data_IF_984184569797
#
_entry.id   IF_984184569797
#
_cell.length_a   1.000
_cell.length_b   1.000
_cell.length_c   1.000
_cell.angle_alpha   90.00
_cell.angle_beta   90.00
_cell.angle_gamma   90.00
#
_symmetry.space_group_name_H-M   'P 1'
#
loop_
_entity.id
_entity.type
_entity.pdbx_description
1 polymer ?
#
# COMPACT_ATOMS: atom_id res chain seq x y z
N UNK A 1 -21.65 20.54 16.69
CA UNK A 1 -23.02 19.81 16.65
C UNK A 1 -23.41 20.56 15.60
N UNK A 2 -23.25 21.17 14.27
CA UNK A 2 -24.00 22.11 13.68
C UNK A 2 -24.62 21.43 11.93
N UNK A 3 -23.52 20.52 11.81
CA UNK A 3 -23.68 19.88 10.45
C UNK A 3 -25.02 18.23 10.08
N UNK A 4 -25.08 17.47 11.41
CA UNK A 4 -26.10 16.83 11.70
C UNK A 4 -27.48 16.98 11.67
N UNK A 5 -27.73 18.61 12.36
CA UNK A 5 -29.42 19.27 12.39
C UNK A 5 -29.57 19.67 11.10
N UNK A 6 -28.26 20.27 10.46
CA UNK A 6 -28.97 20.59 8.98
C UNK A 6 -29.61 19.32 8.13
N UNK A 7 -28.98 17.60 7.92
CA UNK A 7 -28.94 16.88 7.34
C UNK A 7 -30.56 16.27 7.66
N UNK A 8 -30.60 16.34 8.81
CA UNK A 8 -31.95 16.01 9.26
C UNK A 8 -32.63 16.43 8.91
N UNK A 9 -32.96 17.88 9.31
CA UNK A 9 -34.30 18.73 8.68
C UNK A 9 -34.39 19.00 7.56
N UNK A 10 -33.36 18.60 6.61
CA UNK A 10 -33.53 18.11 4.86
C UNK A 10 -33.97 17.07 4.65
N UNK A 11 -33.79 16.07 5.52
CA UNK A 11 -34.50 14.36 5.10
C UNK A 11 -36.36 14.44 5.29
N UNK A 12 -36.32 15.01 6.50
CA UNK A 12 -37.47 15.13 7.01
C UNK A 12 -38.40 16.11 6.46
N UNK A 13 -38.08 16.75 5.94
CA UNK A 13 -38.51 17.96 4.87
C UNK A 13 -39.03 16.74 3.25
N UNK A 14 -38.68 16.78 2.91
CA UNK A 14 -38.59 15.36 1.78
C UNK A 14 -39.35 14.22 2.03
N UNK A 15 -39.24 13.63 3.16
CA UNK A 15 -40.35 12.77 3.65
C UNK A 15 -41.78 13.30 4.22
N UNK A 16 -42.05 14.31 4.35
CA UNK A 16 -43.33 14.94 4.83
C UNK A 16 -44.33 15.34 3.39
N UNK A 17 -43.13 15.87 2.30
CA UNK A 17 -43.67 16.05 1.26
C UNK A 17 -44.26 14.89 0.22
N UNK A 18 -43.38 13.79 0.44
CA UNK A 18 -43.67 12.65 -0.43
C UNK A 18 -45.12 11.85 0.44
N UNK A 19 -45.17 12.32 1.38
CA UNK A 19 -46.80 11.80 1.99
C UNK A 19 -47.84 12.64 2.00
N UNK A 20 -47.63 13.65 1.99
CA UNK A 20 -48.55 15.35 1.30
C UNK A 20 -48.69 14.61 -0.62
N UNK A 21 -47.84 13.94 -1.05
CA UNK A 21 -48.26 14.38 -2.84
C UNK A 21 -48.93 12.92 -2.98
N UNK A 22 -48.46 11.67 -1.95
CA UNK A 22 -49.51 10.66 -2.06
C UNK A 22 -50.77 10.56 -1.78
N UNK A 23 -51.28 11.31 -0.72
CA UNK A 23 -52.49 11.43 0.32
C UNK A 23 -53.30 12.75 -0.67
N UNK A 24 -52.72 13.90 -1.87
CA UNK A 24 -53.61 14.13 -2.78
C UNK A 24 -54.08 13.81 -3.77
N UNK A 25 -53.39 12.59 -4.38
CA UNK A 25 -53.58 11.91 -5.29
C UNK A 25 -55.11 10.52 -5.36
N UNK A 26 -55.45 10.49 -4.29
CA UNK A 26 -56.50 9.43 -4.38
C UNK A 26 -57.73 9.81 -3.68
N UNK A 27 -58.35 10.91 -3.66
CA UNK A 27 -59.92 11.53 -3.42
C UNK A 27 -60.42 12.23 -4.62
N UNK A 28 -60.67 11.37 -5.82
CA UNK A 28 -61.90 12.14 -6.71
C UNK A 28 -63.06 11.54 -6.34
N UNK A 29 -64.16 12.45 -5.85
CA UNK A 29 -65.50 11.64 -6.16
C UNK A 29 -66.54 11.70 -4.77
N UNK A 30 -67.26 12.12 -4.46
CA UNK A 30 -68.54 11.79 -4.06
C UNK A 30 -69.24 11.99 -2.70
N UNK A 31 -69.83 13.24 -2.48
CA UNK A 31 -71.05 14.27 -1.89
C UNK A 31 -71.09 13.79 -0.38
N UNK A 32 -71.39 15.18 0.09
CA UNK A 32 -72.86 15.76 0.63
C UNK A 32 -72.67 15.36 2.19
N UNK A 33 -73.27 16.35 3.17
CA UNK A 33 -74.23 16.41 4.50
C UNK A 33 -73.47 16.42 5.82
N UNK A 34 -73.77 17.79 6.50
CA UNK A 34 -74.30 18.00 7.97
C UNK A 34 -73.06 18.05 8.63
N UNK A 35 -73.04 19.25 9.03
CA UNK A 35 -71.93 19.41 10.61
C UNK A 35 -73.15 19.21 11.70
N UNK A 36 -72.66 18.73 12.96
CA UNK A 36 -72.81 18.51 14.33
C UNK A 36 -72.28 17.48 15.30
N UNK A 37 -71.05 17.90 15.02
CA UNK A 37 -69.55 16.65 15.83
C UNK A 37 -68.82 17.13 15.70
N UNK A 38 -68.55 18.31 15.85
CA UNK A 38 -67.09 19.24 15.84
C UNK A 38 -66.36 19.10 16.95
N UNK A 39 -67.65 20.02 17.95
CA UNK A 39 -67.25 20.34 19.87
C UNK A 39 -66.72 19.44 20.61
N UNK A 40 -66.94 18.04 20.38
CA UNK A 40 -66.75 17.07 21.56
C UNK A 40 -65.38 16.40 21.32
N UNK A 41 -64.51 16.99 20.36
CA UNK A 41 -63.42 16.06 20.12
C UNK A 41 -62.29 16.57 20.20
N UNK A 42 -62.61 18.45 20.54
CA UNK A 42 -61.31 19.11 20.89
C UNK A 42 -61.14 18.80 21.93
N UNK A 43 -61.75 18.92 23.10
CA UNK A 43 -61.52 18.90 24.47
C UNK A 43 -60.80 17.28 25.59
N UNK A 44 -60.70 16.23 24.62
CA UNK A 44 -60.07 14.70 24.64
C UNK A 44 -58.60 14.95 24.13
N UNK A 45 -58.45 15.75 23.14
CA UNK A 45 -56.96 15.65 22.26
C UNK A 45 -56.35 16.52 23.28
N UNK A 46 -56.67 17.77 24.29
CA UNK A 46 -55.56 18.95 24.94
C UNK A 46 -54.87 17.57 25.99
N UNK A 47 -56.11 17.12 26.50
CA UNK A 47 -55.47 16.12 27.78
C UNK A 47 -54.62 15.05 27.53
N UNK A 48 -54.85 14.25 26.38
CA UNK A 48 -53.72 13.80 25.72
C UNK A 48 -52.21 13.97 25.38
N UNK A 49 -52.35 15.25 24.66
CA UNK A 49 -51.28 15.75 24.19
C UNK A 49 -50.07 16.65 25.44
N UNK A 50 -51.15 16.40 26.32
CA UNK A 50 -50.52 17.40 28.03
C UNK A 50 -49.94 15.95 28.23
N UNK A 51 -50.70 15.21 28.88
CA UNK A 51 -49.98 13.58 29.20
C UNK A 51 -48.80 12.93 28.86
N UNK A 52 -48.77 13.15 27.06
CA UNK A 52 -48.09 12.77 26.19
C UNK A 52 -46.13 13.82 26.46
N UNK A 53 -46.62 14.87 26.40
CA UNK A 53 -45.58 15.81 26.99
C UNK A 53 -45.07 15.95 28.41
N UNK A 54 -45.78 15.66 29.36
CA UNK A 54 -44.86 15.33 30.38
C UNK A 54 -44.17 13.96 30.46
N UNK A 55 -44.87 13.11 29.90
CA UNK A 55 -44.12 11.85 29.69
C UNK A 55 -42.96 11.50 29.00
N UNK A 56 -42.99 12.54 28.02
CA UNK A 56 -42.00 12.72 26.81
C UNK A 56 -41.09 13.55 27.87
N UNK A 57 -40.97 14.68 28.35
CA UNK A 57 -40.00 15.55 29.83
C UNK A 57 -39.64 14.52 30.48
N UNK A 58 -40.40 13.70 31.30
CA UNK A 58 -39.49 12.81 32.17
C UNK A 58 -39.04 11.76 31.54
N UNK A 59 -39.10 11.15 30.03
CA UNK A 59 -38.20 10.26 29.48
C UNK A 59 -37.02 10.80 28.65
N UNK A 60 -36.82 12.07 28.91
CA UNK A 60 -35.23 12.86 28.44
C UNK A 60 -34.93 13.07 29.57
N UNK A 61 -35.54 13.47 30.89
CA UNK A 61 -34.33 13.48 31.84
C UNK A 61 -34.19 12.08 32.65
N UNK A 62 -35.30 10.88 32.02
CA UNK A 62 -34.77 9.46 32.55
C UNK A 62 -33.69 8.78 31.33
N UNK A 63 -33.37 9.83 30.72
CA UNK A 63 -32.25 9.22 29.15
C UNK A 63 -31.02 10.06 30.22
N UNK A 64 -30.95 11.94 30.28
CA UNK A 64 -29.95 12.21 30.58
C UNK A 64 -29.57 11.07 32.14
N UNK A 65 -30.27 11.09 32.97
CA UNK A 65 -29.78 9.98 34.27
C UNK A 65 -29.37 8.44 33.66
N UNK A 66 -29.59 8.01 32.66
CA UNK A 66 -28.93 6.57 32.29
C UNK A 66 -27.84 7.14 31.67
N UNK A 67 -27.72 8.16 31.03
CA UNK A 67 -26.33 8.75 30.30
C UNK A 67 -24.92 9.08 31.11
N UNK A 68 -25.50 9.86 32.38
CA UNK A 68 -24.74 10.22 33.46
C UNK A 68 -24.48 9.41 34.13
N UNK A 69 -25.33 7.95 34.22
CA UNK A 69 -24.37 6.89 35.19
C UNK A 69 -23.98 5.89 34.24
N UNK A 70 -23.95 5.99 33.22
CA UNK A 70 -23.25 5.13 32.06
C UNK A 70 -21.41 5.82 31.39
N UNK A 71 -21.83 7.05 31.89
CA UNK A 71 -20.41 7.88 32.50
C UNK A 71 -19.43 7.99 33.17
N UNK A 72 -20.19 7.62 34.61
CA UNK A 72 -19.66 7.54 35.59
C UNK A 72 -18.98 6.26 36.05
N UNK A 73 -19.77 4.94 35.29
CA UNK A 73 -19.53 3.18 35.49
C UNK A 73 -18.12 3.92 34.22
N UNK A 74 -18.25 4.36 33.35
CA UNK A 74 -17.05 3.74 32.57
C UNK A 74 -15.66 5.27 33.15
N UNK A 75 -16.25 6.18 33.70
CA UNK A 75 -14.96 6.93 34.53
C UNK A 75 -14.55 5.96 35.56
N UNK A 76 -15.42 5.36 36.38
CA UNK A 76 -15.15 4.58 37.21
C UNK A 76 -14.15 3.40 37.14
N UNK A 77 -14.40 2.72 36.51
CA UNK A 77 -13.88 1.42 35.16
C UNK A 77 -12.40 1.80 34.88
N UNK A 78 -12.23 2.77 34.22
CA UNK A 78 -11.16 3.60 33.79
C UNK A 78 -10.21 4.19 34.82
N UNK A 79 -10.72 4.59 36.07
CA UNK A 79 -10.25 5.09 37.42
C UNK A 79 -9.52 3.41 37.72
N UNK A 80 -10.41 2.39 37.90
CA UNK A 80 -10.41 1.19 38.65
C UNK A 80 -9.34 0.71 37.40
N UNK A 81 -9.01 0.68 36.78
CA UNK A 81 -7.75 0.05 35.38
C UNK A 81 -6.19 1.17 35.90
N UNK A 82 -6.64 2.14 36.19
CA UNK A 82 -5.19 2.75 36.49
C UNK A 82 -4.62 2.39 37.89
N UNK A 83 -5.31 1.67 38.67
CA UNK A 83 -4.35 1.12 39.79
C UNK A 83 -4.25 -0.32 39.75
N UNK A 84 -4.24 -1.01 38.68
CA UNK A 84 -3.64 -2.40 38.40
C UNK A 84 -2.19 -2.35 37.65
N UNK A 85 -1.57 -1.30 37.56
CA UNK A 85 -0.51 -1.52 36.68
C UNK A 85 0.20 -1.29 37.14
N UNK A 86 0.96 -1.20 38.70
CA UNK A 86 2.30 -1.53 39.44
C UNK A 86 2.80 -2.73 39.57
N UNK A 87 3.83 -3.53 38.68
CA UNK A 87 4.73 -4.65 39.42
C UNK A 87 4.47 -5.10 37.77
N UNK A 88 5.86 -5.13 37.46
CA UNK A 88 6.79 -6.28 36.60
C UNK A 88 8.00 -5.21 35.86
N UNK A 89 9.03 -5.28 36.61
CA UNK A 89 10.38 -4.65 36.02
C UNK A 89 10.88 -5.64 35.16
N UNK A 90 11.40 -5.15 33.95
CA UNK A 90 12.96 -5.63 32.59
C UNK A 90 13.18 -5.23 31.99
N UNK A 91 14.68 -5.22 31.08
CA UNK A 91 15.40 -4.37 30.83
C UNK A 91 15.77 -3.99 29.53
N UNK A 92 16.23 -2.69 29.73
CA UNK A 92 16.40 -2.26 28.39
C UNK A 92 16.61 -0.29 28.10
N UNK A 93 17.90 -0.03 28.85
CA UNK A 93 18.52 1.23 29.17
C UNK A 93 19.39 1.30 27.97
N UNK A 94 20.09 0.21 27.90
CA UNK A 94 21.34 0.34 26.85
C UNK A 94 20.72 0.49 25.47
N UNK A 95 20.02 -1.01 25.03
CA UNK A 95 19.37 -0.07 23.31
C UNK A 95 19.01 0.96 23.08
N UNK A 96 18.04 1.95 23.99
CA UNK A 96 17.74 3.69 24.15
C UNK A 96 19.34 4.53 24.11
N UNK A 97 20.29 3.97 24.75
CA UNK A 97 21.08 5.09 24.48
C UNK A 97 21.96 4.87 22.78
N UNK A 98 21.54 3.77 23.09
CA UNK A 98 22.66 3.62 21.21
C UNK A 98 22.06 3.99 20.45
N UNK A 99 20.18 3.92 20.35
CA UNK A 99 19.39 4.55 19.53
C UNK A 99 19.71 6.11 19.53
N UNK A 100 19.45 6.70 20.64
CA UNK A 100 20.08 7.88 20.40
C UNK A 100 21.05 8.28 20.25
N UNK A 101 22.40 8.02 20.93
CA UNK A 101 23.93 8.13 20.22
C UNK A 101 24.15 8.27 18.68
N UNK A 102 23.19 7.66 17.54
CA UNK A 102 22.76 7.37 16.15
C UNK A 102 22.23 8.67 15.50
N UNK A 103 20.92 9.05 16.27
CA UNK A 103 20.40 10.01 15.84
C UNK A 103 21.10 11.50 16.34
N UNK A 104 21.92 11.58 17.41
CA UNK A 104 22.38 12.76 17.91
C UNK A 104 23.80 12.86 17.08
N UNK A 105 24.42 12.04 16.36
CA UNK A 105 25.41 12.43 15.16
C UNK A 105 24.90 12.79 13.57
N UNK A 106 23.66 12.15 13.72
CA UNK A 106 23.17 12.71 12.35
C UNK A 106 22.66 13.90 12.09
N UNK A 107 22.81 14.89 13.13
CA UNK A 107 21.47 16.11 12.70
C UNK A 107 23.29 17.40 13.32
N UNK A 108 24.25 16.98 12.74
CA UNK A 108 25.40 17.98 12.57
C UNK A 108 26.34 17.74 11.23
N UNK A 109 25.58 18.14 10.13
CA UNK A 109 26.20 18.08 8.56
C UNK A 109 25.13 18.35 7.40
N UNK A 110 23.97 19.31 7.59
CA UNK A 110 23.24 20.00 7.07
C UNK A 110 23.59 20.55 6.18
N UNK A 111 24.45 20.01 4.38
CA UNK A 111 24.07 20.25 3.07
C UNK A 111 25.18 19.29 1.86
N UNK A 112 24.75 18.20 1.85
CA UNK A 112 24.69 17.60 0.76
C UNK A 112 23.39 16.55 0.43
N UNK A 113 23.32 16.22 -0.43
CA UNK A 113 21.92 15.42 -0.52
C UNK A 113 22.40 14.18 0.04
N UNK A 114 21.41 13.95 1.15
CA UNK A 114 21.89 12.61 2.48
C UNK A 114 21.21 11.47 1.57
N UNK A 115 21.45 10.10 1.37
CA UNK A 115 20.92 9.33 1.25
C UNK A 115 19.98 8.74 1.72
N UNK A 116 19.05 8.38 1.69
CA UNK A 116 17.58 7.64 2.31
C UNK A 116 18.05 6.35 2.88
N UNK A 117 18.95 5.66 1.88
CA UNK A 117 19.02 4.44 2.13
C UNK A 117 19.36 3.46 3.17
N UNK A 118 18.75 2.95 4.14
CA UNK A 118 18.67 2.14 5.15
C UNK A 118 18.67 3.09 6.07
N UNK A 119 18.24 4.47 6.52
CA UNK A 119 17.49 5.20 7.29
C UNK A 119 16.01 4.68 8.08
N UNK A 120 15.97 4.35 8.93
CA UNK A 120 14.88 4.14 9.62
C UNK A 120 13.50 5.45 9.66
N UNK A 121 12.49 5.27 9.29
CA UNK A 121 11.44 5.69 9.49
C UNK A 121 10.24 5.47 10.19
N UNK A 122 9.98 6.01 11.23
CA UNK A 122 9.15 6.01 12.70
C UNK A 122 7.89 6.55 12.01
N UNK A 123 6.93 6.00 13.25
CA UNK A 123 5.43 6.62 12.34
C UNK A 123 4.45 6.12 11.14
N UNK A 124 3.31 6.18 11.55
CA UNK A 124 2.60 5.61 10.29
C UNK A 124 2.17 6.25 9.62
N UNK A 125 2.89 7.86 9.42
CA UNK A 125 2.57 8.65 8.48
C UNK A 125 3.32 8.47 7.61
N UNK A 126 3.32 7.64 6.57
CA UNK A 126 4.09 6.97 5.75
C UNK A 126 3.29 6.61 4.31
N UNK A 127 4.07 6.88 3.33
CA UNK A 127 3.20 6.14 2.30
C UNK A 127 4.21 5.17 1.54
N UNK A 128 4.13 3.69 1.25
CA UNK A 128 5.49 3.09 0.64
C UNK A 128 5.00 3.01 -0.92
N UNK A 129 5.90 3.18 -1.50
CA UNK A 129 6.04 2.84 -3.09
C UNK A 129 7.00 1.70 -3.82
N UNK A 130 6.36 1.05 -3.49
CA UNK A 130 7.06 0.03 -4.28
C UNK A 130 6.96 -0.06 -5.83
N UNK A 131 7.83 0.22 -6.51
CA UNK A 131 7.76 0.46 -7.85
C UNK A 131 8.69 -0.90 -8.35
N UNK A 132 8.13 -1.84 -8.46
CA UNK A 132 8.15 -3.39 -8.57
C UNK A 132 9.03 -3.13 -9.82
N UNK A 133 10.32 -3.85 -9.91
CA UNK A 133 10.97 -4.36 -11.32
C UNK A 133 9.93 -5.72 -11.45
N UNK A 134 10.03 -6.09 -13.10
CA UNK A 134 9.46 -7.39 -13.13
C UNK A 134 10.07 -8.52 -12.65
N UNK A 135 9.32 -9.73 -12.18
CA UNK A 135 9.91 -11.16 -12.06
C UNK A 135 11.06 -10.89 -10.90
N UNK A 136 11.17 -10.27 -10.27
CA UNK A 136 12.07 -10.09 -8.77
C UNK A 136 11.26 -10.25 -7.77
N UNK A 137 10.15 -11.36 -7.74
CA UNK A 137 9.55 -11.33 -6.15
C UNK A 137 8.53 -10.53 -5.51
N UNK A 138 8.27 -9.67 -6.39
CA UNK A 138 7.07 -8.39 -5.78
C UNK A 138 6.01 -8.78 -5.55
N UNK A 139 5.27 -9.82 -5.81
CA UNK A 139 4.06 -10.15 -5.32
C UNK A 139 4.14 -11.10 -4.04
N UNK A 140 5.18 -11.83 -4.25
CA UNK A 140 5.63 -12.45 -2.53
C UNK A 140 4.68 -11.51 -1.49
N UNK A 141 6.35 -10.11 -1.68
CA UNK A 141 5.47 -9.37 -0.45
C UNK A 141 4.50 -8.35 -0.39
N UNK A 142 3.57 -8.18 -1.93
CA UNK A 142 2.41 -7.84 -1.53
C UNK A 142 1.39 -8.16 -1.02
N UNK A 143 1.28 -9.55 -1.20
CA UNK A 143 0.79 -10.71 -0.54
C UNK A 143 0.65 -10.64 0.63
N UNK A 144 2.15 -10.90 1.30
CA UNK A 144 2.30 -10.73 2.83
C UNK A 144 1.84 -9.61 3.18
N UNK A 145 1.69 -8.32 2.70
CA UNK A 145 1.28 -6.85 3.03
C UNK A 145 -0.20 -6.96 3.52
N UNK A 146 -0.54 -7.43 2.46
CA UNK A 146 -2.05 -7.41 2.16
C UNK A 146 -2.58 -8.86 3.33
N UNK A 147 -2.33 -9.75 3.11
CA UNK A 147 -2.75 -11.18 4.59
C UNK A 147 -2.11 -10.17 5.73
N UNK A 148 -1.36 -9.44 6.21
CA UNK A 148 -0.84 -8.84 7.67
C UNK A 148 -1.58 -7.99 7.87
N UNK A 149 -2.14 -6.83 6.64
CA UNK A 149 -2.84 -5.95 6.73
C UNK A 149 -4.33 -6.35 7.44
N UNK A 150 -4.98 -7.45 6.76
CA UNK A 150 -6.18 -7.81 7.15
C UNK A 150 -5.99 -8.76 8.69
N UNK A 151 -5.56 -9.65 9.04
CA UNK A 151 -5.41 -10.00 9.87
C UNK A 151 -5.15 -9.39 11.51
N UNK A 152 -4.43 -8.40 10.74
CA UNK A 152 -4.11 -7.21 12.45
C UNK A 152 -4.70 -6.22 12.29
N UNK A 153 -5.58 -6.29 11.48
CA UNK A 153 -6.97 -5.01 11.50
C UNK A 153 -6.26 -4.16 11.05
N UNK A 154 -5.39 -3.52 10.64
CA UNK A 154 -4.47 -2.44 10.56
C UNK A 154 -4.98 -1.29 9.73
N UNK A 155 -6.16 -0.42 9.97
CA UNK A 155 -6.58 0.79 9.05
C UNK A 155 -6.15 1.22 8.29
N UNK A 156 -4.90 1.88 8.81
CA UNK A 156 -4.10 2.66 8.95
C UNK A 156 -3.38 2.27 7.76
N UNK A 157 -3.22 1.08 7.01
CA UNK A 157 -2.48 0.43 6.16
C UNK A 157 -3.42 0.13 4.50
N UNK A 158 -3.49 0.83 3.68
CA UNK A 158 -4.49 0.50 2.54
C UNK A 158 -2.96 -0.33 1.18
N UNK A 159 -3.49 -1.16 0.72
CA UNK A 159 -3.19 -1.61 -0.38
C UNK A 159 -3.45 -0.90 -1.69
N UNK A 160 -2.74 -0.76 -2.49
CA UNK A 160 -2.82 0.11 -4.14
C UNK A 160 -2.13 -0.73 -5.10
N UNK A 161 -2.70 -1.59 -5.95
CA UNK A 161 -2.09 -1.73 -7.74
C UNK A 161 -2.10 -0.61 -8.10
N UNK A 162 -0.98 -0.20 -8.52
CA UNK A 162 -0.66 1.13 -9.61
C UNK A 162 -1.59 1.05 -11.03
N UNK A 163 -1.94 1.86 -11.49
CA UNK A 163 -2.71 1.87 -12.41
C UNK A 163 -1.92 2.26 -13.79
N UNK A 164 -1.39 1.18 -14.30
CA UNK A 164 -0.34 1.03 -15.50
C UNK A 164 -0.53 2.22 -17.00
N UNK A 165 -1.58 2.61 -17.04
CA UNK A 165 -2.23 3.69 -18.05
C UNK A 165 -1.28 4.82 -17.36
N UNK A 166 -1.03 5.29 -16.18
CA UNK A 166 -0.89 6.48 -15.50
C UNK A 166 1.31 6.61 -16.23
N UNK A 167 1.55 5.40 -16.18
CA UNK A 167 2.78 5.75 -16.30
C UNK A 167 3.67 6.24 -17.32
N UNK A 168 3.10 6.80 -18.52
CA UNK A 168 3.69 7.55 -19.84
C UNK A 168 3.34 8.92 -19.37
N UNK A 169 2.68 9.44 -18.54
CA UNK A 169 2.36 10.81 -18.42
C UNK A 169 3.09 11.05 -17.13
N UNK A 170 3.82 11.67 -16.85
CA UNK A 170 4.74 11.89 -15.65
C UNK A 170 4.22 12.97 -14.44
N UNK A 171 3.00 13.78 -15.60
CA UNK A 171 2.31 14.49 -14.49
C UNK A 171 1.30 14.42 -13.89
N UNK A 172 0.37 13.10 -14.67
CA UNK A 172 -0.82 12.10 -14.17
C UNK A 172 0.32 11.27 -13.23
N UNK A 173 1.15 10.61 -13.37
CA UNK A 173 1.42 9.57 -12.45
C UNK A 173 2.55 10.45 -11.25
N UNK A 174 2.74 11.70 -11.28
CA UNK A 174 2.96 12.86 -9.88
C UNK A 174 1.50 13.23 -9.51
N UNK A 175 0.81 13.41 -9.95
CA UNK A 175 -0.55 13.98 -9.63
C UNK A 175 -0.73 12.69 -8.72
N UNK A 176 -1.26 11.14 -9.06
CA UNK A 176 -1.38 10.17 -8.47
C UNK A 176 -0.85 9.68 -6.86
N UNK A 177 0.82 9.67 -7.22
CA UNK A 177 1.04 9.79 -5.91
C UNK A 177 1.11 10.95 -4.92
N UNK A 178 0.70 12.30 -5.20
CA UNK A 178 0.42 13.68 -4.38
C UNK A 178 -0.89 13.35 -3.99
N UNK A 179 -1.77 12.55 -4.15
CA UNK A 179 -3.52 12.58 -4.06
C UNK A 179 -3.23 11.27 -2.58
N UNK A 180 -1.90 10.47 -2.77
CA UNK A 180 -2.03 9.31 -2.01
C UNK A 180 -2.30 9.49 -0.66
N UNK A 181 -3.24 8.85 0.67
CA UNK A 181 -3.33 9.08 1.77
C UNK A 181 -2.31 8.54 2.37
N UNK A 182 -1.78 9.28 3.72
CA UNK A 182 -1.15 8.85 4.63
C UNK A 182 -1.65 7.11 4.84
N UNK A 183 -0.15 5.93 4.97
CA UNK A 183 -0.67 4.51 4.98
C UNK A 183 -0.65 3.80 3.49
N UNK A 184 -0.55 4.50 3.05
CA UNK A 184 -0.85 3.80 1.55
C UNK A 184 0.27 3.06 1.12
N UNK A 185 0.44 1.70 0.98
CA UNK A 185 1.15 0.49 0.18
C UNK A 185 1.05 0.59 -1.06
N UNK A 186 1.66 0.96 -2.20
CA UNK A 186 1.49 1.44 -3.49
C UNK A 186 2.93 -0.21 -4.50
N UNK A 187 1.81 -0.53 -5.26
CA UNK A 187 2.68 -1.81 -5.74
C UNK A 187 2.78 -1.52 -6.98
N UNK A 188 3.18 -1.60 -8.01
CA UNK A 188 3.54 -1.71 -9.61
C UNK A 188 4.48 -0.96 -10.22
N UNK A 189 4.51 -1.27 -11.43
CA UNK A 189 5.43 -1.12 -12.60
C UNK A 189 5.51 0.41 -13.14
N UNK A 190 6.18 1.30 -12.54
CA UNK A 190 6.48 2.82 -12.72
C UNK A 190 7.76 3.58 -12.69
N UNK A 191 7.93 3.78 -13.50
CA UNK A 191 9.51 4.94 -13.66
C UNK A 191 9.63 5.52 -11.69
N UNK A 192 10.58 5.30 -11.41
CA UNK A 192 11.07 6.75 -10.16
C UNK A 192 10.73 7.62 -10.08
N UNK A 193 9.80 8.29 -10.05
CA UNK A 193 9.42 9.99 -9.87
C UNK A 193 9.99 10.38 -8.73
N UNK A 194 10.56 11.26 -8.37
CA UNK A 194 10.86 11.87 -6.82
C UNK A 194 9.78 12.75 -6.43
N UNK A 195 8.70 11.91 -5.26
CA UNK A 195 7.72 12.49 -4.46
C UNK A 195 8.34 13.78 -3.47
N UNK A 196 7.85 14.59 -3.30
CA UNK A 196 7.99 15.49 -1.90
C UNK A 196 6.86 15.86 -1.66
N UNK A 197 6.60 15.80 -0.71
CA UNK A 197 5.74 15.86 0.56
C UNK A 197 6.32 16.26 1.76
N UNK A 198 5.44 17.23 2.41
CA UNK A 198 5.52 18.08 3.63
C UNK A 198 4.93 17.10 4.78
N UNK A 199 3.51 16.55 4.68
CA UNK A 199 2.38 15.84 5.48
C UNK A 199 3.00 14.68 5.21
N UNK A 200 3.66 13.69 5.00
CA UNK A 200 3.91 12.20 5.15
C UNK A 200 5.15 12.12 4.24
N UNK A 201 5.72 10.68 5.23
CA UNK A 201 6.89 10.22 4.79
C UNK A 201 6.87 9.75 3.51
N UNK A 202 7.68 9.54 2.38
CA UNK A 202 7.61 8.87 1.42
C UNK A 202 9.20 7.81 1.38
N UNK A 203 8.41 6.70 1.14
CA UNK A 203 8.85 5.70 1.54
C UNK A 203 9.01 4.67 0.00
N UNK A 204 10.46 4.66 -0.31
CA UNK A 204 10.70 4.06 -1.60
C UNK A 204 11.54 2.61 -1.25
N UNK A 205 10.84 1.50 -1.59
CA UNK A 205 11.15 -0.04 -1.86
C UNK A 205 11.49 -0.69 -3.10
N UNK A 206 12.65 -1.21 -2.90
CA UNK A 206 12.25 -2.58 -4.09
C UNK A 206 13.21 -3.99 -3.74
N UNK A 207 12.65 -4.87 -4.82
CA UNK A 207 13.11 -5.75 -4.97
C UNK A 207 13.82 -6.26 -6.42
N UNK A 208 15.44 -6.20 -6.53
CA UNK A 208 16.21 -7.01 -8.10
C UNK A 208 16.73 -8.41 -7.72
N UNK A 209 16.60 -9.10 -8.89
CA UNK A 209 16.92 -9.93 -8.95
C UNK A 209 17.97 -10.49 -10.02
N UNK A 210 18.90 -11.40 -9.76
CA UNK A 210 20.14 -11.86 -11.05
C UNK A 210 20.12 -11.30 -12.27
N UNK A 211 20.46 -10.23 -13.13
CA UNK A 211 19.88 -10.40 -14.56
C UNK A 211 19.57 -11.28 -15.58
N UNK A 212 20.09 -12.41 -15.49
CA UNK A 212 19.85 -13.23 -16.35
C UNK A 212 18.63 -14.04 -16.13
N UNK A 213 18.93 -14.50 -14.65
CA UNK A 213 17.33 -14.91 -13.83
C UNK A 213 16.04 -14.56 -13.93
N UNK A 214 16.04 -13.17 -13.98
CA UNK A 214 15.29 -12.16 -14.48
C UNK A 214 14.67 -11.87 -15.85
N UNK A 215 15.78 -11.89 -16.61
CA UNK A 215 15.39 -11.85 -18.68
C UNK A 215 14.23 -13.30 -18.49
N UNK A 216 15.33 -14.44 -18.61
CA UNK A 216 14.78 -15.79 -18.74
C UNK A 216 13.32 -16.06 -18.04
N UNK A 217 13.35 -15.05 -16.65
CA UNK A 217 12.05 -15.21 -16.07
C UNK A 217 10.69 -14.95 -16.93
N UNK A 218 11.26 -13.40 -17.10
CA UNK A 218 10.41 -12.75 -17.81
C UNK A 218 9.95 -13.43 -19.33
N UNK A 219 10.89 -13.65 -19.85
CA UNK A 219 10.55 -14.35 -21.57
C UNK A 219 9.49 -15.95 -21.26
N UNK A 220 10.10 -16.44 -20.24
CA UNK A 220 8.88 -17.94 -20.10
C UNK A 220 7.70 -17.66 -19.08
N UNK A 221 7.46 -15.85 -18.54
CA UNK A 221 6.37 -15.98 -18.14
C UNK A 221 5.39 -15.17 -19.07
N UNK A 222 6.00 -14.48 -20.03
CA UNK A 222 4.33 -14.62 -21.03
C UNK A 222 4.15 -15.70 -21.68
N UNK A 223 4.64 -16.63 -21.99
CA UNK A 223 4.49 -17.81 -22.80
C UNK A 223 3.66 -18.87 -22.01
N UNK A 224 4.01 -18.72 -20.43
CA UNK A 224 3.51 -19.63 -19.58
C UNK A 224 2.81 -19.46 -18.31
N UNK A 225 2.73 -18.12 -17.82
CA UNK A 225 2.22 -17.47 -17.11
C UNK A 225 2.50 -18.15 -15.50
N UNK A 226 2.00 -18.14 -14.29
CA UNK A 226 2.03 -18.74 -13.31
C UNK A 226 0.81 -19.33 -12.69
N UNK A 227 1.07 -19.60 -11.57
CA UNK A 227 -0.15 -20.51 -10.72
C UNK A 227 -1.72 -19.79 -10.37
N UNK A 228 -1.30 -18.31 -10.83
CA UNK A 228 -2.51 -17.43 -10.64
C UNK A 228 -2.52 -16.32 -11.73
N UNK A 229 -2.05 -16.71 -12.99
CA UNK A 229 -2.16 -15.76 -14.07
C UNK A 229 -1.90 -16.74 -15.30
N UNK A 230 -2.68 -16.18 -16.19
CA UNK A 230 -2.48 -17.58 -17.70
C UNK A 230 -1.42 -16.51 -18.63
N UNK A 231 -0.90 -17.29 -19.49
CA UNK A 231 -0.24 -16.84 -20.77
C UNK A 231 -0.71 -16.03 -21.18
N UNK A 232 -0.11 -14.73 -21.75
CA UNK A 232 -0.03 -13.74 -22.45
C UNK A 232 0.25 -13.55 -23.58
N UNK A 233 -1.06 -14.19 -24.57
CA UNK A 233 -1.07 -14.78 -25.28
C UNK A 233 -0.57 -13.63 -26.67
N UNK A 234 -1.39 -12.10 -26.66
CA UNK A 234 -1.32 -11.15 -27.27
C UNK A 234 0.45 -10.78 -27.00
N UNK A 235 1.25 -11.34 -26.44
CA UNK A 235 2.48 -10.52 -26.71
C UNK A 235 4.01 -11.78 -27.04
N UNK A 236 2.63 -12.98 -27.27
CA UNK A 236 3.21 -14.35 -28.08
C UNK A 236 3.85 -13.93 -29.69
N UNK A 237 2.85 -12.64 -30.37
CA UNK A 237 3.00 -12.53 -31.58
C UNK A 237 4.56 -12.31 -31.98
N UNK A 238 5.65 -11.99 -30.85
CA UNK A 238 6.68 -11.54 -31.58
C UNK A 238 7.81 -12.93 -30.61
N UNK A 239 7.05 -13.45 -30.03
CA UNK A 239 8.04 -14.75 -29.26
C UNK A 239 8.04 -15.73 -30.20
N UNK A 240 9.63 -16.38 -29.86
CA UNK A 240 10.28 -17.78 -30.49
C UNK A 240 10.19 -19.10 -29.20
N UNK A 241 9.85 -19.67 -29.64
CA UNK A 241 9.82 -21.12 -28.72
C UNK A 241 10.67 -21.15 -27.42
N UNK A 242 11.53 -20.68 -28.23
CA UNK A 242 13.24 -20.73 -26.53
C UNK A 242 13.86 -19.25 -26.82
N UNK A 243 14.23 -19.25 -26.19
CA UNK A 243 15.57 -17.83 -25.79
C UNK A 243 16.23 -17.95 -26.62
N UNK A 244 16.71 -19.32 -26.66
CA UNK A 244 18.11 -19.62 -27.74
C UNK A 244 17.88 -19.31 -29.39
N UNK A 245 16.49 -20.14 -29.82
CA UNK A 245 15.94 -19.24 -31.27
C UNK A 245 15.95 -17.98 -31.26
N UNK A 246 15.44 -17.58 -30.05
CA UNK A 246 15.19 -15.77 -30.28
C UNK A 246 16.29 -14.88 -30.51
N UNK A 247 17.56 -15.36 -29.52
CA UNK A 247 19.25 -14.55 -29.81
C UNK A 247 19.32 -15.27 -31.23
N UNK A 248 19.36 -16.42 -31.94
CA UNK A 248 20.30 -16.73 -32.87
C UNK A 248 19.53 -16.51 -33.80
N UNK A 249 18.21 -15.86 -34.07
CA UNK A 249 17.49 -15.48 -35.45
C UNK A 249 17.81 -14.01 -35.69
N UNK A 250 18.25 -12.93 -34.09
CA UNK A 250 18.54 -11.74 -34.08
C UNK A 250 17.13 -10.61 -34.94
N UNK A 251 16.25 -11.16 -34.79
CA UNK A 251 14.72 -11.35 -35.43
C UNK A 251 13.55 -9.94 -34.54
N UNK A 252 12.35 -10.21 -34.86
CA UNK A 252 11.53 -9.74 -34.19
C UNK A 252 11.49 -10.05 -32.87
N UNK A 253 11.70 -10.93 -31.86
CA UNK A 253 11.91 -11.42 -31.02
C UNK A 253 13.25 -11.04 -30.42
N UNK A 254 13.81 -10.68 -30.78
CA UNK A 254 15.22 -10.38 -30.31
C UNK A 254 14.67 -8.56 -30.13
N UNK A 255 14.57 -7.86 -30.77
CA UNK A 255 14.15 -6.59 -30.97
C UNK A 255 13.07 -6.38 -30.27
N UNK A 256 11.72 -6.61 -29.95
CA UNK A 256 10.72 -6.52 -29.40
C UNK A 256 10.32 -7.15 -27.88
N UNK A 257 10.99 -8.24 -28.16
CA UNK A 257 11.37 -8.89 -26.63
C UNK A 257 12.22 -9.19 -25.68
N UNK A 258 13.52 -9.58 -25.94
CA UNK A 258 14.38 -9.39 -25.43
C UNK A 258 15.16 -8.08 -25.30
N UNK A 259 15.18 -7.13 -26.10
CA UNK A 259 15.76 -5.91 -25.87
C UNK A 259 14.53 -4.88 -25.06
N UNK A 260 13.05 -5.38 -24.93
CA UNK A 260 12.18 -4.99 -24.47
C UNK A 260 12.56 -5.52 -22.64
N UNK A 261 12.92 -6.65 -22.31
CA UNK A 261 13.48 -7.45 -20.70
C UNK A 261 14.48 -6.59 -20.68
N UNK A 262 15.54 -6.77 -21.16
CA UNK A 262 16.80 -6.24 -21.10
C UNK A 262 17.06 -4.84 -20.00
N UNK A 263 16.07 -4.21 -20.51
CA UNK A 263 15.90 -2.75 -20.02
C UNK A 263 15.12 -2.31 -18.79
N UNK A 264 14.31 -3.69 -18.13
CA UNK A 264 13.24 -3.25 -17.69
C UNK A 264 13.95 -2.89 -16.30
N UNK A 265 14.96 -3.19 -15.38
CA UNK A 265 15.11 -2.30 -14.16
C UNK A 265 15.38 -1.25 -14.32
N UNK A 266 16.20 -0.90 -15.73
CA UNK A 266 16.27 0.50 -15.79
C UNK A 266 15.38 1.82 -16.10
N UNK A 267 13.92 0.99 -16.71
CA UNK A 267 13.03 1.36 -16.57
C UNK A 267 12.13 2.27 -15.52
N UNK A 268 12.63 1.20 -14.17
CA UNK A 268 12.02 1.65 -13.06
C UNK A 268 12.72 2.70 -12.34
N UNK A 269 14.22 2.15 -11.83
CA UNK A 269 15.49 2.93 -11.17
C UNK A 269 15.78 4.42 -12.06
N UNK A 270 15.69 4.34 -13.24
CA UNK A 270 16.17 5.92 -13.92
C UNK A 270 14.92 6.83 -13.42
N UNK A 271 14.29 6.56 -14.20
CA UNK A 271 12.72 7.35 -14.18
C UNK A 271 12.24 7.53 -15.38
N UNK A 272 11.89 8.79 -15.75
CA UNK A 272 10.84 9.22 -16.60
C UNK A 272 11.44 9.31 -17.73
N UNK A 273 12.58 10.29 -17.58
CA UNK A 273 13.50 10.90 -18.59
C UNK A 273 13.57 10.13 -20.09
N UNK A 274 13.06 10.86 -20.53
CA UNK A 274 14.07 10.37 -22.49
C UNK A 274 15.38 9.80 -22.03
N UNK A 275 16.46 10.17 -21.82
CA UNK A 275 17.70 9.20 -21.51
C UNK A 275 17.02 7.80 -20.95
N UNK A 276 16.13 7.84 -20.21
CA UNK A 276 16.33 6.21 -19.36
C UNK A 276 15.16 5.33 -20.22
N UNK A 277 14.95 5.61 -21.58
CA UNK A 277 14.55 4.70 -22.69
C UNK A 277 15.46 4.22 -23.12
N UNK A 278 16.98 4.09 -22.91
CA UNK A 278 18.21 3.79 -23.57
C UNK A 278 18.62 2.70 -22.62
N UNK A 279 19.40 1.83 -23.75
CA UNK A 279 20.28 0.74 -22.83
C UNK A 279 22.12 1.43 -22.35
N UNK A 280 22.41 2.37 -21.62
CA UNK A 280 23.54 3.58 -21.97
C UNK A 280 24.03 3.55 -20.39
N UNK A 281 25.13 4.00 -20.60
CA UNK A 281 25.91 4.18 -19.06
C UNK A 281 25.37 5.41 -18.48
N UNK A 282 24.90 6.30 -19.13
CA UNK A 282 24.04 7.82 -18.71
C UNK A 282 22.47 7.28 -17.64
N UNK A 283 22.07 6.11 -18.11
CA UNK A 283 20.63 5.91 -17.99
C UNK A 283 21.43 4.59 -16.48
N UNK A 284 22.74 3.95 -16.35
CA UNK A 284 22.57 3.46 -15.29
C UNK A 284 23.32 4.46 -13.97
N UNK A 285 23.89 5.10 -14.43
CA UNK A 285 24.24 6.59 -13.45
C UNK A 285 23.07 7.12 -12.74
N UNK A 286 21.94 7.48 -13.78
CA UNK A 286 20.60 7.81 -13.06
C UNK A 286 20.40 6.74 -12.43
N UNK A 287 20.18 5.64 -12.56
CA UNK A 287 19.72 4.63 -11.65
C UNK A 287 20.35 3.98 -10.25
N UNK A 288 21.53 4.42 -10.37
CA UNK A 288 22.46 4.61 -9.24
C UNK A 288 21.65 5.82 -8.41
N UNK A 289 21.99 6.70 -8.73
CA UNK A 289 21.64 8.03 -8.35
C UNK A 289 20.33 7.98 -7.36
N UNK A 290 19.18 7.62 -8.29
CA UNK A 290 18.40 7.65 -7.77
C UNK A 290 18.11 6.27 -6.55
N UNK A 291 18.83 5.15 -6.78
CA UNK A 291 18.84 3.79 -5.95
C UNK A 291 19.00 4.72 -4.47
N UNK A 292 19.77 5.94 -4.06
CA UNK A 292 20.31 6.75 -2.36
C UNK A 292 18.82 7.03 -2.26
N UNK A 293 17.58 7.24 -3.05
CA UNK A 293 16.53 7.68 -2.75
C UNK A 293 15.67 6.98 -1.90
N UNK A 294 15.95 5.65 -2.47
CA UNK A 294 14.85 3.97 -1.83
C UNK A 294 15.46 3.93 -0.20
N UNK A 295 14.49 3.64 0.27
CA UNK A 295 14.65 3.09 1.79
C UNK A 295 15.52 1.80 1.78
N UNK A 296 15.35 0.81 0.97
CA UNK A 296 15.91 -0.41 0.47
C UNK A 296 15.65 -0.89 -0.65
N UNK A 297 16.85 -1.75 -1.14
CA UNK A 297 16.82 -2.56 -1.91
C UNK A 297 17.43 -3.75 -2.28
N UNK A 298 16.76 -4.93 -2.22
CA UNK A 298 17.02 -6.00 -1.98
C UNK A 298 17.04 -6.82 -3.07
N UNK A 299 17.69 -8.08 -2.64
CA UNK A 299 17.37 -9.43 -3.72
C UNK A 299 16.48 -10.33 -3.22
N UNK A 300 15.84 -10.50 -4.52
CA UNK A 300 14.77 -11.64 -4.63
C UNK A 300 14.56 -12.87 -3.46
N UNK A 301 16.19 -13.34 -3.80
CA UNK A 301 16.61 -14.38 -3.01
C UNK A 301 16.59 -14.55 -1.23
N UNK A 302 16.84 -13.62 -1.17
CA UNK A 302 17.38 -12.54 0.36
C UNK A 302 15.67 -12.23 0.94
N UNK A 303 14.75 -12.59 0.59
CA UNK A 303 13.25 -12.71 0.88
C UNK A 303 12.94 -12.11 2.86
N UNK A 304 13.37 -13.09 3.35
CA UNK A 304 13.49 -13.32 4.62
C UNK A 304 14.16 -12.04 4.99
N UNK A 305 15.13 -12.06 5.09
CA UNK A 305 16.14 -10.41 5.00
C UNK A 305 15.19 -9.82 4.95
N UNK A 306 14.64 -9.36 3.59
CA UNK A 306 14.06 -8.17 3.45
C UNK A 306 12.89 -8.13 4.21
N UNK A 307 11.97 -8.87 4.32
CA UNK A 307 10.64 -8.47 5.80
C UNK A 307 11.41 -8.27 6.76
N UNK A 308 12.49 -8.68 7.70
CA UNK A 308 13.62 -8.25 9.13
C UNK A 308 13.81 -7.09 8.86
N UNK A 309 14.55 -6.76 7.75
CA UNK A 309 15.05 -5.22 7.60
C UNK A 309 13.88 -4.17 7.49
N UNK A 310 12.72 -4.65 6.95
CA UNK A 310 12.00 -3.88 6.64
C UNK A 310 11.02 -3.65 7.90
N UNK A 311 11.13 -4.16 8.51
CA UNK A 311 10.53 -4.49 9.84
C UNK A 311 11.42 -3.37 10.93
N UNK A 312 12.48 -3.56 10.51
CA UNK A 312 13.34 -2.62 11.42
C UNK A 312 13.56 -1.24 10.98
N UNK A 313 13.16 -1.12 9.86
CA UNK A 313 13.34 0.66 8.98
C UNK A 313 11.89 0.80 9.36
N UNK A 314 10.94 0.42 9.59
CA UNK A 314 9.43 0.63 9.96
C UNK A 314 8.92 0.10 10.64
N UNK A 315 8.84 0.22 11.95
CA UNK A 315 9.09 -0.02 12.92
C UNK A 315 7.19 -0.19 13.49
N UNK A 316 6.99 1.30 13.14
CA UNK A 316 5.74 1.29 13.46
C UNK A 316 4.47 0.71 12.45
N UNK A 317 5.20 1.05 11.58
CA UNK A 317 4.39 0.65 10.06
C UNK A 317 4.04 -0.82 10.02
N UNK A 318 4.98 -1.65 10.19
CA UNK A 318 5.11 -3.00 9.43
C UNK A 318 5.54 -4.35 11.20
N UNK A 319 5.19 -3.40 12.13
CA UNK A 319 5.59 -4.49 13.57
C UNK A 319 5.00 -5.70 13.50
N UNK A 320 5.77 -6.73 13.45
CA UNK A 320 5.65 -8.06 13.79
C UNK A 320 5.38 -8.53 12.38
N UNK A 321 5.68 -8.01 11.14
CA UNK A 321 5.28 -8.72 10.04
C UNK A 321 6.43 -9.75 9.59
N UNK A 322 7.69 -10.04 10.37
CA UNK A 322 8.31 -11.16 10.22
C UNK A 322 7.85 -12.44 10.79
N UNK A 323 7.33 -12.13 12.29
CA UNK A 323 6.46 -13.30 12.78
C UNK A 323 5.73 -13.80 11.83
N UNK A 324 4.98 -12.93 11.41
CA UNK A 324 3.62 -13.27 10.61
C UNK A 324 4.17 -14.11 9.55
N UNK A 325 4.74 -13.48 8.52
CA UNK A 325 5.63 -14.41 7.44
C UNK A 325 5.30 -16.10 7.49
N UNK A 326 5.60 -16.35 9.23
CA UNK A 326 5.51 -17.74 8.89
C UNK A 326 3.91 -18.44 8.59
N UNK A 327 2.95 -17.48 9.15
CA UNK A 327 1.49 -18.13 9.05
C UNK A 327 1.25 -18.25 6.99
N UNK A 328 1.65 -17.20 6.43
CA UNK A 328 1.18 -17.39 5.03
C UNK A 328 2.66 -17.85 3.82
N UNK A 329 3.26 -18.26 4.83
CA UNK A 329 4.74 -19.20 3.85
C UNK A 329 4.31 -20.36 3.47
N UNK A 330 3.02 -21.02 3.40
CA UNK A 330 2.75 -21.98 2.79
C UNK A 330 2.00 -21.97 1.49
N UNK A 331 1.29 -20.56 1.61
CA UNK A 331 0.87 -20.18 0.47
C UNK A 331 1.33 -19.06 -0.55
N UNK A 332 2.50 -19.08 -0.16
CA UNK A 332 3.27 -18.19 -1.14
C UNK A 332 4.22 -19.10 -1.60
N UNK A 333 4.82 -19.84 -1.22
CA UNK A 333 5.32 -20.86 -2.24
C UNK A 333 4.67 -21.59 -3.10
N UNK A 334 6.04 -20.88 -4.36
CA UNK A 334 5.55 -21.33 -5.85
C UNK A 334 4.44 -20.33 -6.48
N UNK A 335 3.80 -19.47 -5.60
CA UNK A 335 2.63 -19.44 -6.58
C UNK A 335 2.48 -18.31 -7.13
N UNK A 336 3.89 -17.37 -7.45
CA UNK A 336 4.21 -16.49 -8.72
C UNK A 336 4.90 -17.08 -9.22
N UNK A 337 5.82 -18.16 -9.32
CA UNK A 337 7.26 -18.40 -10.01
C UNK A 337 6.78 -18.85 -11.54
N UNK A 338 7.25 -18.50 -12.45
CA UNK A 338 6.97 -18.70 -13.62
C UNK A 338 6.66 -20.49 -13.97
N UNK A 339 5.94 -20.84 -14.63
CA UNK A 339 5.35 -21.71 -14.42
C UNK A 339 6.43 -23.20 -14.89
N UNK A 340 6.95 -22.62 -16.48
CA UNK A 340 7.88 -23.50 -17.37
C UNK A 340 8.59 -22.51 -17.39
N UNK A 341 10.23 -23.15 -17.34
CA UNK A 341 10.98 -22.36 -18.32
C UNK A 341 12.10 -23.68 -18.81
N UNK A 342 12.63 -23.10 -19.86
CA UNK A 342 13.35 -23.92 -20.48
C UNK A 342 14.67 -23.59 -20.64
N UNK A 343 15.70 -24.15 -20.20
CA UNK A 343 17.11 -23.89 -19.78
C UNK A 343 17.95 -23.15 -21.22
N UNK A 344 18.42 -22.33 -21.00
CA UNK A 344 19.16 -21.90 -22.35
C UNK A 344 20.46 -22.80 -22.86
N UNK A 345 20.82 -22.80 -23.66
CA UNK A 345 22.52 -23.27 -24.31
C UNK A 345 23.17 -22.47 -23.54
N UNK A 346 24.75 -22.72 -23.07
CA UNK A 346 26.04 -22.01 -22.97
C UNK A 346 26.09 -20.93 -23.52
N UNK A 347 26.06 -21.21 -24.90
CA UNK A 347 26.30 -19.96 -25.67
C UNK A 347 25.42 -18.45 -25.30
N UNK A 348 23.81 -18.92 -25.22
CA UNK A 348 22.89 -17.62 -25.31
C UNK A 348 23.07 -17.15 -23.88
N UNK A 349 23.55 -18.19 -22.97
CA UNK A 349 23.75 -17.76 -21.34
C UNK A 349 25.41 -16.75 -21.85
N UNK A 350 25.86 -17.09 -22.11
CA UNK A 350 27.70 -16.06 -22.74
C UNK A 350 27.08 -15.02 -22.88
N UNK A 351 26.20 -14.84 -24.17
CA UNK A 351 25.93 -13.69 -25.21
C UNK A 351 25.24 -13.12 -23.55
N UNK A 352 23.79 -13.24 -23.59
CA UNK A 352 23.14 -12.27 -22.68
C UNK A 352 23.61 -11.87 -21.03
N UNK A 353 24.81 -12.41 -20.68
CA UNK A 353 25.44 -12.09 -19.71
C UNK A 353 26.53 -11.14 -20.20
N UNK A 354 27.27 -10.86 -21.13
CA UNK A 354 27.95 -9.78 -22.04
C UNK A 354 27.28 -9.03 -21.84
N UNK A 355 25.32 -9.06 -22.99
CA UNK A 355 24.89 -7.89 -23.14
C UNK A 355 24.21 -7.04 -21.63
N UNK A 356 24.02 -7.73 -20.86
CA UNK A 356 23.24 -7.50 -19.89
C UNK A 356 24.81 -7.10 -18.86
N UNK A 357 26.05 -6.19 -19.36
CA UNK A 357 26.91 -6.18 -18.52
C UNK A 357 26.95 -4.69 -17.41
N UNK A 358 25.50 -3.68 -17.96
CA UNK A 358 25.14 -2.42 -17.21
C UNK A 358 24.27 -2.75 -15.93
N UNK A 359 23.45 -3.67 -16.13
CA UNK A 359 22.07 -4.08 -15.35
C UNK A 359 22.92 -5.11 -14.38
N UNK A 360 24.31 -6.03 -14.30
CA UNK A 360 24.97 -6.47 -13.26
C UNK A 360 25.64 -5.38 -12.91
N UNK A 361 26.10 -4.71 -13.83
CA UNK A 361 26.95 -3.24 -12.48
C UNK A 361 26.04 -2.41 -11.66
N UNK A 362 24.89 -2.55 -11.90
CA UNK A 362 23.69 -2.06 -11.16
C UNK A 362 23.29 -2.98 -9.83
N UNK A 363 23.23 -4.21 -10.65
CA UNK A 363 22.79 -5.36 -9.42
C UNK A 363 23.77 -5.25 -8.38
N UNK A 364 25.35 -4.95 -8.65
CA UNK A 364 25.97 -5.47 -8.04
C UNK A 364 26.37 -4.11 -6.68
N UNK A 365 25.99 -3.31 -7.74
CA UNK A 365 26.19 -1.52 -6.86
C UNK A 365 25.16 -1.87 -5.70
N UNK A 366 24.06 -2.30 -6.09
CA UNK A 366 22.88 -2.74 -5.30
C UNK A 366 22.71 -3.73 -4.05
N UNK A 367 23.36 -4.49 -4.81
CA UNK A 367 23.79 -6.21 -3.71
C UNK A 367 25.12 -5.58 -2.74
N UNK A 368 25.86 -4.91 -3.08
CA UNK A 368 27.09 -4.02 -1.78
C UNK A 368 26.16 -3.45 -0.59
N UNK A 369 25.46 -2.52 -1.31
CA UNK A 369 24.73 -2.07 0.18
C UNK A 369 23.46 -2.36 0.73
N UNK A 370 23.01 -3.41 -0.34
CA UNK A 370 21.52 -4.58 1.34
C UNK A 370 22.99 -5.02 1.93
N UNK A 371 24.05 -5.79 1.37
CA UNK A 371 24.69 -6.48 2.34
C UNK A 371 25.28 -5.82 3.12
N UNK A 372 25.62 -4.35 3.41
CA UNK A 372 26.00 -3.58 4.13
C UNK A 372 25.12 -3.46 5.31
N UNK A 373 23.96 -3.11 5.05
CA UNK A 373 22.38 -2.75 5.40
C UNK A 373 22.34 -4.41 6.02
N UNK A 374 22.15 -5.32 5.55
CA UNK A 374 21.99 -6.52 6.32
C UNK A 374 23.12 -6.77 7.41
N UNK A 375 24.53 -6.78 7.35
CA UNK A 375 25.27 -6.58 8.17
C UNK A 375 24.84 -5.82 9.42
N UNK A 376 24.61 -4.76 9.26
CA UNK A 376 24.36 -3.80 10.26
C UNK A 376 23.12 -3.87 11.13
N UNK A 377 22.14 -4.56 10.23
CA UNK A 377 20.72 -4.45 11.24
C UNK A 377 20.19 -5.95 12.00
N UNK A 378 21.06 -7.04 11.16
CA UNK A 378 21.04 -8.37 11.20
C UNK A 378 21.97 -9.26 12.16
N UNK A 379 23.21 -8.75 11.81
CA UNK A 379 24.38 -9.44 12.62
C UNK A 379 24.49 -8.82 13.81
N UNK A 380 23.51 -8.04 14.46
CA UNK A 380 23.70 -7.41 15.85
C UNK A 380 22.95 -8.19 16.86
N UNK A 381 22.59 -9.16 16.73
CA UNK A 381 21.31 -9.99 17.29
C UNK A 381 21.77 -11.54 17.90
#
# INVERSE_FOLDING_TARGET
>A
MCCLARALKYILTRLLLRDLIHHLRSRSLGAFFNGFKVVKIMTSSWRIVTVLATRFLNFRYVLLLFVSVIILTNCFLILRNRKSFRGEGSPNLERKEVYHSLVTKGNRLENKTTSRYGKPVVGTNLIVLYNAVPKTGSRNFDFLVREYQVVHRKKYITTHIFPQNLTQDSKLLKDYFTHLRSGSFVRGHFPFTEIKRNDVHVVYMNTIRDPLQRLISNYYYDMYGDNETYPRYRELQYHEKTIDECISKQGDCFNNVYEYYKQQTFSMFCGSAPVCRTYSRETLEIAKRNLEKYTVVSETAKFDSLVSIMEALLPDYLKGIKTFTKRVQKQMKGRFHTSRKVPPQNLTVAFIKRDLQLEYEFYDFAMKKFRQLETALLSSG
#
